data_IF_472011122137
#
_entry.id   IF_472011122137
#
_cell.length_a   1.000
_cell.length_b   1.000
_cell.length_c   1.000
_cell.angle_alpha   90.00
_cell.angle_beta   90.00
_cell.angle_gamma   90.00
#
_symmetry.space_group_name_H-M   'P 1'
#
loop_
_entity.id
_entity.type
_entity.pdbx_description
1 polymer ?
#
# COMPACT_ATOMS: atom_id res chain seq x y z
N UNK A 1 -0.17 -29.02 9.20
CA UNK A 1 1.07 -28.80 9.47
C UNK A 1 1.06 -27.11 9.62
N UNK A 2 1.68 -26.71 10.69
CA UNK A 2 1.83 -25.01 10.43
C UNK A 2 3.11 -24.39 10.16
N UNK A 3 3.06 -23.10 10.07
CA UNK A 3 3.83 -22.48 9.55
C UNK A 3 4.99 -22.38 10.37
N UNK A 4 6.29 -22.45 10.16
CA UNK A 4 7.46 -22.05 11.71
C UNK A 4 7.41 -20.73 11.53
N UNK A 5 8.27 -20.78 12.65
CA UNK A 5 8.80 -19.51 13.18
C UNK A 5 9.24 -18.80 12.03
N UNK A 6 10.83 -19.37 11.50
CA UNK A 6 11.42 -18.86 10.58
C UNK A 6 10.40 -18.45 8.66
N UNK A 7 9.45 -19.45 9.08
CA UNK A 7 8.41 -19.13 7.47
C UNK A 7 7.34 -18.11 8.45
N UNK A 8 7.28 -17.36 9.24
CA UNK A 8 6.62 -16.57 10.07
C UNK A 8 7.70 -14.82 9.84
N UNK A 9 9.14 -15.14 9.98
CA UNK A 9 10.10 -14.28 9.52
C UNK A 9 10.21 -14.10 8.66
N UNK A 10 10.22 -15.12 7.44
CA UNK A 10 10.51 -14.50 6.03
C UNK A 10 8.98 -13.65 5.87
N UNK A 11 7.76 -14.45 5.98
CA UNK A 11 6.42 -13.62 5.81
C UNK A 11 6.99 -11.75 6.04
N UNK A 12 7.42 -11.53 7.53
CA UNK A 12 7.77 -10.13 8.12
C UNK A 12 8.62 -9.91 6.60
N UNK A 13 9.69 -10.47 6.24
CA UNK A 13 10.47 -9.96 5.29
C UNK A 13 9.87 -9.54 4.02
N UNK A 14 8.41 -10.29 3.38
CA UNK A 14 8.21 -10.16 2.23
C UNK A 14 6.89 -8.67 2.20
N UNK A 15 6.64 -8.88 3.75
CA UNK A 15 5.31 -8.44 4.12
C UNK A 15 5.56 -6.82 4.59
N UNK A 16 6.68 -6.84 5.50
CA UNK A 16 6.82 -5.54 6.78
C UNK A 16 5.85 -5.80 7.66
N UNK A 17 6.03 -4.99 8.76
CA UNK A 17 5.06 -5.52 9.74
C UNK A 17 4.72 -4.48 9.89
N UNK A 18 3.41 -3.34 9.86
CA UNK A 18 2.65 -2.26 10.53
C UNK A 18 2.01 -2.27 11.55
N UNK A 19 2.42 -1.96 13.07
CA UNK A 19 1.48 -1.91 13.94
C UNK A 19 0.42 -0.71 14.14
N UNK A 20 0.71 0.19 13.60
CA UNK A 20 -0.50 1.21 13.22
C UNK A 20 -1.43 1.00 11.72
N UNK A 21 -2.96 0.99 12.12
CA UNK A 21 -3.56 0.98 10.84
C UNK A 21 -3.23 1.55 9.89
N UNK A 22 -3.52 1.59 8.27
CA UNK A 22 -2.88 2.66 7.33
C UNK A 22 -4.05 2.10 6.40
N UNK A 23 -4.42 2.87 5.53
CA UNK A 23 -5.29 2.50 4.44
C UNK A 23 -4.47 2.01 3.23
N UNK A 24 -4.51 1.18 2.47
CA UNK A 24 -3.85 0.64 1.00
C UNK A 24 -4.51 1.36 0.52
N UNK A 25 -3.61 1.18 -1.10
CA UNK A 25 -4.60 1.78 -2.38
C UNK A 25 -5.71 1.80 -2.75
N UNK A 26 -6.30 0.56 -2.45
CA UNK A 26 -7.57 0.09 -2.49
C UNK A 26 -8.51 0.54 -1.32
N UNK A 27 -8.03 1.51 -0.56
CA UNK A 27 -8.95 2.31 0.30
C UNK A 27 -9.59 1.32 1.44
N UNK A 28 -8.58 -0.05 1.68
CA UNK A 28 -8.93 -0.98 2.65
C UNK A 28 -8.23 -0.18 4.08
N UNK A 29 -9.00 -0.32 5.48
CA UNK A 29 -7.80 -0.40 6.59
C UNK A 29 -7.26 -1.73 6.86
N UNK A 30 -5.64 -1.67 6.73
CA UNK A 30 -4.26 -2.71 6.64
C UNK A 30 -4.15 -2.58 7.91
N UNK A 31 -3.62 -3.49 8.73
CA UNK A 31 -2.87 -3.62 9.94
C UNK A 31 -1.75 -4.66 9.84
N UNK A 32 -0.78 -5.07 10.76
CA UNK A 32 0.53 -6.17 10.82
C UNK A 32 0.83 -6.54 9.61
N UNK A 33 0.67 -7.63 9.16
CA UNK A 33 1.50 -8.31 7.97
C UNK A 33 0.97 -8.09 6.69
N UNK A 34 -0.18 -7.10 6.72
CA UNK A 34 -1.01 -6.82 5.90
C UNK A 34 -2.71 -6.93 5.92
N UNK A 35 -2.92 -7.66 6.93
CA UNK A 35 -4.31 -8.08 7.32
C UNK A 35 -5.40 -6.73 7.43
N UNK A 36 -6.39 -7.09 6.53
CA UNK A 36 -7.73 -6.52 6.33
C UNK A 36 -8.79 -7.27 7.20
N UNK A 37 -10.36 -6.63 7.14
CA UNK A 37 -11.20 -7.02 7.62
C UNK A 37 -11.72 -8.68 6.93
N UNK A 38 -11.04 -8.33 5.13
CA UNK A 38 -11.14 -9.72 4.44
C UNK A 38 -10.63 -11.35 5.04
N UNK A 39 -9.41 -11.30 5.97
CA UNK A 39 -8.47 -11.95 6.41
C UNK A 39 -9.44 -12.53 8.05
N UNK A 40 -10.62 -12.38 8.08
CA UNK A 40 -11.70 -12.66 9.29
C UNK A 40 -11.03 -12.62 10.66
N UNK A 41 -9.67 -12.15 10.96
CA UNK A 41 -9.14 -12.42 12.33
C UNK A 41 -8.97 -11.50 13.14
N UNK A 42 -9.26 -9.78 12.54
CA UNK A 42 -9.03 -8.59 12.61
C UNK A 42 -9.91 -7.43 11.80
N UNK A 43 -10.71 -6.72 12.29
CA UNK A 43 -11.24 -5.34 11.75
C UNK A 43 -10.50 -4.12 11.84
N UNK A 44 -8.96 -3.59 10.86
CA UNK A 44 -8.94 -2.67 11.29
C UNK A 44 -9.24 -1.25 11.00
N UNK A 45 -9.28 -0.85 12.05
CA UNK A 45 -9.96 0.71 12.16
C UNK A 45 -9.06 1.64 12.22
N UNK A 46 -9.33 3.33 11.90
CA UNK A 46 -8.72 4.29 12.01
C UNK A 46 -7.69 4.61 13.40
N UNK A 47 -6.94 5.03 13.66
CA UNK A 47 -5.95 5.12 14.63
C UNK A 47 -5.98 3.74 15.54
N UNK A 48 -5.92 2.45 14.81
CA UNK A 48 -6.01 1.23 15.92
C UNK A 48 -4.89 1.10 15.72
N UNK A 49 -3.57 0.63 16.89
CA UNK A 49 -2.26 0.56 16.89
C UNK A 49 -2.25 -1.07 18.04
N UNK A 50 -1.90 -1.87 17.69
CA UNK A 50 -1.38 -3.43 17.62
C UNK A 50 0.35 -3.71 18.32
N UNK A 51 0.78 -4.38 19.34
CA UNK A 51 2.09 -4.61 19.43
C UNK A 51 2.73 -5.81 18.58
N UNK A 52 3.98 -6.17 18.09
CA UNK A 52 4.56 -7.16 17.35
C UNK A 52 3.90 -8.18 17.87
N UNK A 53 3.47 -8.59 18.93
CA UNK A 53 3.66 -10.33 19.43
C UNK A 53 2.19 -10.21 19.18
N UNK A 54 1.28 -9.12 19.19
CA UNK A 54 -0.58 -9.20 18.49
C UNK A 54 -0.15 -9.19 17.12
N UNK A 55 0.08 -8.49 16.33
CA UNK A 55 0.54 -8.65 15.31
C UNK A 55 1.01 -10.48 14.42
N UNK A 56 2.01 -10.90 15.28
CA UNK A 56 1.93 -12.24 14.48
C UNK A 56 1.38 -13.58 15.51
N UNK A 57 0.49 -13.07 16.33
CA UNK A 57 -0.86 -13.82 16.68
C UNK A 57 -1.76 -13.82 15.34
N UNK A 58 -2.53 -12.27 15.23
CA UNK A 58 -3.03 -12.44 14.63
C UNK A 58 -2.64 -12.85 12.51
N UNK A 59 -1.41 -13.19 12.53
CA UNK A 59 -0.65 -13.90 11.27
C UNK A 59 -1.18 -15.20 11.24
N UNK A 60 -0.38 -15.91 12.44
CA UNK A 60 -0.35 -17.16 12.38
C UNK A 60 -2.24 -17.53 12.68
N UNK A 61 -2.95 -16.80 13.16
CA UNK A 61 -4.64 -17.45 13.04
C UNK A 61 -4.94 -16.98 11.53
N UNK A 62 -4.51 -16.11 10.69
CA UNK A 62 -4.72 -15.91 9.50
C UNK A 62 -4.07 -17.16 8.81
N UNK A 63 -3.10 -17.39 8.88
CA UNK A 63 -2.17 -18.57 8.09
C UNK A 63 -3.18 -20.25 8.30
N UNK A 64 -3.45 -20.51 9.68
CA UNK A 64 -3.87 -21.64 9.79
C UNK A 64 -5.79 -21.07 9.52
N UNK A 65 -6.07 -20.39 9.24
CA UNK A 65 -7.37 -20.28 8.60
C UNK A 65 -7.67 -20.30 6.86
N UNK A 66 -6.84 -19.64 6.93
CA UNK A 66 -7.07 -19.67 5.34
C UNK A 66 -6.19 -19.76 4.32
N UNK A 67 -5.00 -20.36 4.69
CA UNK A 67 -3.89 -20.39 3.92
C UNK A 67 -3.07 -21.91 4.11
N UNK A 68 -2.68 -22.33 5.73
CA UNK A 68 -2.23 -23.83 5.76
C UNK A 68 -3.32 -24.50 5.27
N UNK A 69 -4.66 -24.65 5.53
CA UNK A 69 -5.28 -25.95 4.72
C UNK A 69 -4.86 -26.12 3.24
N UNK A 70 -5.27 -25.29 2.77
CA UNK A 70 -4.87 -25.01 1.36
C UNK A 70 -3.47 -25.79 0.78
N UNK A 71 -2.23 -25.15 1.80
CA UNK A 71 -0.96 -25.74 0.95
C UNK A 71 -0.83 -27.41 1.66
N UNK A 72 -1.54 -27.68 2.77
CA UNK A 72 -1.34 -28.74 3.14
C UNK A 72 -2.35 -29.88 1.64
N UNK A 73 -3.42 -29.64 1.73
CA UNK A 73 -4.09 -30.22 0.51
C UNK A 73 -3.78 -29.68 -0.85
N UNK A 74 -2.67 -29.16 -1.36
CA UNK A 74 -1.97 -28.92 -2.76
C UNK A 74 -0.62 -29.54 -2.44
N UNK A 75 0.07 -30.12 -1.25
CA UNK A 75 1.64 -30.68 -1.19
C UNK A 75 1.56 -31.44 -0.20
N UNK A 76 1.04 -32.24 -0.33
CA UNK A 76 0.51 -33.58 0.51
C UNK A 76 2.33 -33.83 1.16
N UNK A 77 2.33 -34.39 2.04
CA UNK A 77 3.64 -34.97 2.39
C UNK A 77 4.87 -33.45 2.55
N UNK A 78 4.76 -32.54 2.42
CA UNK A 78 5.62 -31.94 2.31
C UNK A 78 6.33 -31.37 3.47
N UNK A 79 7.86 -31.59 3.51
CA UNK A 79 9.04 -31.46 4.93
C UNK A 79 8.40 -29.94 4.95
N UNK A 80 8.68 -29.31 6.16
CA UNK A 80 8.43 -28.06 6.80
C UNK A 80 8.84 -26.99 6.10
N UNK A 81 10.10 -26.81 5.56
CA UNK A 81 10.34 -25.95 4.77
C UNK A 81 9.92 -25.39 3.43
N UNK A 82 9.03 -27.13 3.23
CA UNK A 82 8.24 -27.05 1.30
C UNK A 82 7.32 -26.16 1.94
N UNK A 83 6.90 -26.57 2.86
CA UNK A 83 5.56 -26.07 3.37
C UNK A 83 4.87 -24.45 3.46
N UNK A 84 6.08 -24.12 4.62
CA UNK A 84 6.86 -22.62 4.66
C UNK A 84 6.71 -22.27 3.28
N UNK A 85 7.17 -22.78 2.17
CA UNK A 85 7.63 -22.03 1.18
C UNK A 85 6.23 -22.00 -0.01
N UNK A 86 5.33 -22.70 0.62
CA UNK A 86 3.73 -23.04 -0.65
C UNK A 86 2.96 -22.22 0.36
N UNK A 87 3.11 -21.83 2.03
CA UNK A 87 2.51 -20.84 2.35
C UNK A 87 2.88 -19.14 1.74
N UNK A 88 4.17 -18.91 1.79
CA UNK A 88 4.91 -17.42 1.65
C UNK A 88 3.93 -17.52 0.22
N UNK A 89 4.15 -18.21 -0.58
CA UNK A 89 3.69 -18.08 -2.31
C UNK A 89 2.18 -17.97 -2.16
N UNK A 90 1.19 -18.98 -1.49
CA UNK A 90 0.02 -18.56 -1.12
C UNK A 90 -0.33 -17.30 -0.98
N UNK A 91 0.19 -17.06 0.35
CA UNK A 91 -0.19 -15.49 1.29
C UNK A 91 0.30 -14.13 -0.16
N UNK A 92 0.82 -14.43 -1.02
CA UNK A 92 1.45 -13.32 -1.96
C UNK A 92 0.19 -13.86 -3.32
N UNK A 93 -0.03 -14.82 -3.40
CA UNK A 93 -0.26 -15.35 -4.64
C UNK A 93 -2.22 -15.43 -5.04
N UNK A 94 -2.27 -16.14 -3.79
CA UNK A 94 -3.68 -17.04 -3.25
C UNK A 94 -3.89 -17.91 -4.90
N UNK A 95 -3.02 -18.71 -5.50
CA UNK A 95 -2.41 -19.39 -6.65
C UNK A 95 -1.79 -20.75 -5.85
N UNK A 96 -2.10 -21.03 -4.89
CA UNK A 96 -1.25 -22.86 -4.91
C UNK A 96 -1.87 -23.61 -5.17
N UNK A 97 -3.55 -23.84 -4.95
CA UNK A 97 -4.23 -25.21 -5.98
C UNK A 97 -3.60 -24.95 -7.41
N UNK A 98 -3.41 -23.61 -8.08
CA UNK A 98 -3.50 -23.95 -9.56
C UNK A 98 -2.14 -23.67 -9.82
N UNK A 99 -1.40 -23.07 -9.44
CA UNK A 99 0.44 -23.19 -9.59
C UNK A 99 1.14 -24.49 -9.96
N UNK A 100 1.17 -24.32 -11.78
CA UNK A 100 1.38 -25.54 -12.59
C UNK A 100 3.21 -25.90 -11.73
N UNK A 101 3.82 -25.21 -10.94
CA UNK A 101 5.19 -25.27 -10.05
C UNK A 101 4.80 -27.02 -8.89
N UNK A 102 3.61 -26.78 -8.48
CA UNK A 102 3.24 -27.52 -7.42
C UNK A 102 2.57 -28.63 -7.77
N UNK A 103 2.46 -28.94 -9.02
CA UNK A 103 2.03 -30.32 -9.87
C UNK A 103 3.23 -30.88 -9.95
N UNK A 104 3.64 -30.48 -10.84
CA UNK A 104 5.37 -30.89 -11.07
C UNK A 104 6.28 -31.43 -9.76
N UNK A 105 6.15 -30.34 -8.57
CA UNK A 105 6.86 -30.45 -7.55
C UNK A 105 6.01 -31.89 -6.84
N UNK A 106 4.46 -32.24 -6.57
CA UNK A 106 4.32 -33.22 -6.12
C UNK A 106 4.43 -34.48 -7.36
N UNK A 107 4.58 -34.55 -8.46
CA UNK A 107 4.91 -35.13 -9.39
C UNK A 107 6.59 -35.80 -9.16
N UNK A 108 7.29 -35.29 -8.12
CA UNK A 108 8.94 -35.22 -8.06
C UNK A 108 9.95 -34.86 -9.18
N UNK A 109 9.28 -34.06 -10.36
CA UNK A 109 9.97 -33.37 -11.38
C UNK A 109 11.56 -32.91 -10.90
N UNK A 110 11.88 -32.88 -12.08
CA UNK A 110 13.63 -32.42 -11.24
C UNK A 110 13.16 -30.62 -10.86
N UNK A 111 14.34 -30.32 -10.22
CA UNK A 111 14.40 -29.17 -9.76
C UNK A 111 14.04 -27.82 -10.84
N UNK A 112 14.69 -27.75 -11.44
CA UNK A 112 15.03 -26.88 -12.34
C UNK A 112 13.81 -26.92 -13.05
N UNK A 113 12.94 -27.83 -13.55
CA UNK A 113 11.26 -27.56 -14.18
C UNK A 113 10.60 -27.08 -12.87
N UNK A 114 10.70 -27.30 -12.21
CA UNK A 114 9.96 -26.54 -10.97
C UNK A 114 10.20 -25.25 -10.53
N UNK A 115 11.41 -24.72 -10.63
CA UNK A 115 12.35 -23.66 -10.53
C UNK A 115 11.15 -22.61 -12.06
N UNK A 116 11.55 -23.20 -13.03
CA UNK A 116 11.01 -22.56 -14.39
C UNK A 116 9.40 -22.34 -14.15
N UNK A 117 8.46 -23.00 -13.59
CA UNK A 117 7.20 -23.11 -13.48
C UNK A 117 7.22 -21.65 -12.61
N UNK A 118 7.63 -22.03 -11.04
CA UNK A 118 7.45 -21.00 -10.12
C UNK A 118 8.13 -19.66 -10.16
N UNK A 119 9.11 -19.32 -11.30
CA UNK A 119 9.31 -18.32 -11.56
C UNK A 119 8.55 -17.15 -12.49
N UNK A 120 7.36 -17.92 -12.78
CA UNK A 120 6.56 -17.45 -13.47
C UNK A 120 5.87 -16.53 -13.13
N UNK A 121 5.62 -16.62 -11.94
CA UNK A 121 4.92 -15.75 -10.72
C UNK A 121 5.45 -14.79 -10.32
N UNK A 122 6.08 -13.70 -11.25
CA UNK A 122 7.20 -12.96 -10.78
C UNK A 122 6.34 -11.56 -11.51
N UNK A 123 5.02 -10.96 -12.02
CA UNK A 123 4.36 -10.40 -12.83
C UNK A 123 3.36 -10.17 -11.96
N UNK A 124 3.01 -8.43 -11.81
CA UNK A 124 1.53 -7.45 -11.65
C UNK A 124 1.42 -6.50 -12.60
N UNK A 125 0.08 -6.10 -12.74
CA UNK A 125 0.07 -5.31 -14.41
C UNK A 125 0.19 -5.79 -15.72
N UNK A 126 0.37 -6.98 -15.17
CA UNK A 126 1.32 -7.57 -16.81
C UNK A 126 2.59 -7.43 -16.95
N UNK A 127 2.75 -6.45 -16.07
CA UNK A 127 4.35 -6.72 -16.05
C UNK A 127 5.16 -7.14 -15.39
N UNK A 128 6.53 -8.38 -15.42
CA UNK A 128 7.67 -8.39 -14.46
C UNK A 128 8.35 -7.23 -13.44
N UNK A 129 7.75 -7.62 -12.11
CA UNK A 129 8.06 -6.85 -10.95
C UNK A 129 9.57 -7.32 -10.62
N UNK A 130 10.65 -6.84 -10.60
CA UNK A 130 11.64 -7.40 -9.96
C UNK A 130 12.32 -7.95 -8.48
N UNK A 131 11.05 -7.30 -7.30
CA UNK A 131 10.77 -7.31 -6.31
C UNK A 131 10.31 -8.56 -5.83
N UNK A 132 9.19 -9.10 -7.06
CA UNK A 132 8.71 -10.38 -7.22
C UNK A 132 9.61 -11.31 -7.75
N UNK A 133 10.47 -11.42 -8.78
CA UNK A 133 11.49 -12.37 -9.06
C UNK A 133 12.79 -12.65 -7.21
N UNK A 134 13.16 -11.40 -6.92
CA UNK A 134 13.45 -11.45 -5.74
C UNK A 134 13.24 -12.30 -4.66
N UNK A 135 11.90 -12.20 -4.48
CA UNK A 135 11.04 -13.26 -3.54
C UNK A 135 10.59 -14.71 -3.97
N UNK A 136 10.54 -14.88 -5.21
CA UNK A 136 10.16 -16.03 -5.59
C UNK A 136 11.71 -16.63 -6.07
N UNK A 137 12.98 -15.98 -5.96
CA UNK A 137 14.59 -16.63 -5.50
C UNK A 137 14.52 -16.88 -4.31
N UNK A 138 14.08 -16.28 -3.07
CA UNK A 138 14.06 -16.84 -1.99
C UNK A 138 13.13 -17.71 -1.68
N UNK A 139 11.99 -17.55 -1.62
CA UNK A 139 11.34 -18.98 -2.00
C UNK A 139 11.50 -20.10 -2.63
N UNK A 140 12.38 -19.99 -3.66
CA UNK A 140 12.81 -21.48 -3.80
C UNK A 140 13.82 -21.55 -3.00
N UNK A 141 14.58 -21.19 -1.98
CA UNK A 141 15.46 -21.32 -1.66
C UNK A 141 15.07 -21.82 -0.10
N UNK A 142 14.26 -21.71 0.07
CA UNK A 142 13.30 -22.50 1.39
C UNK A 142 12.93 -23.32 1.07
N UNK A 143 12.05 -23.53 -0.22
CA UNK A 143 11.44 -24.90 -0.91
C UNK A 143 12.76 -26.00 -0.67
N UNK A 144 13.45 -25.61 -1.82
CA UNK A 144 14.73 -26.91 -1.71
C UNK A 144 16.21 -27.16 -0.75
N UNK A 145 16.40 -25.86 -0.39
CA UNK A 145 17.48 -25.46 0.26
C UNK A 145 17.44 -24.98 1.73
N UNK A 146 16.35 -25.47 2.54
CA UNK A 146 15.56 -25.02 3.48
C UNK A 146 16.50 -23.60 4.32
N UNK A 147 16.41 -22.40 3.21
CA UNK A 147 17.74 -21.49 3.54
C UNK A 147 16.58 -20.28 3.91
N UNK A 148 16.55 -20.05 4.88
CA UNK A 148 15.78 -19.40 4.93
C UNK A 148 16.29 -17.42 5.22
N UNK A 149 15.78 -16.38 4.86
CA UNK A 149 16.71 -15.01 4.19
C UNK A 149 16.37 -14.79 6.09
N UNK A 150 17.28 -14.02 6.50
CA UNK A 150 17.92 -13.34 8.11
C UNK A 150 17.44 -12.24 7.82
N UNK A 151 16.54 -11.58 8.41
CA UNK A 151 16.00 -10.07 8.67
C UNK A 151 17.18 -9.85 9.79
N UNK A 152 18.12 -8.68 8.69
CA UNK A 152 19.33 -8.27 9.56
C UNK A 152 18.87 -7.08 10.60
N UNK A 153 19.60 -6.99 11.85
CA UNK A 153 19.15 -6.20 12.64
C UNK A 153 19.21 -4.56 12.24
N UNK A 154 19.69 -4.40 11.12
CA UNK A 154 19.95 -2.94 10.53
C UNK A 154 18.68 -2.05 10.42
N UNK A 155 17.73 -3.87 9.70
CA UNK A 155 16.77 -3.27 9.18
C UNK A 155 15.13 -3.02 10.06
N UNK A 156 15.55 -3.25 11.58
CA UNK A 156 14.85 -2.78 12.58
C UNK A 156 14.88 -1.55 13.52
N UNK A 157 16.26 -0.71 13.19
CA UNK A 157 16.39 0.41 14.59
C UNK A 157 15.99 1.61 13.47
N UNK A 158 15.88 2.45 14.12
CA UNK A 158 15.63 3.88 14.15
C UNK A 158 16.73 4.52 13.48
N UNK A 159 16.45 4.84 12.21
CA UNK A 159 17.98 5.32 11.65
C UNK A 159 17.96 7.11 11.67
N UNK A 160 18.83 7.47 12.73
CA UNK A 160 19.01 8.84 13.27
C UNK A 160 18.84 9.97 11.93
N UNK A 161 19.90 9.48 10.67
CA UNK A 161 20.14 10.35 9.39
C UNK A 161 19.57 10.20 8.13
N UNK A 162 19.71 8.75 7.81
CA UNK A 162 18.82 8.70 6.47
C UNK A 162 17.65 7.53 6.76
N UNK A 163 16.12 7.66 5.53
CA UNK A 163 15.44 6.78 6.05
C UNK A 163 15.91 5.62 5.39
N UNK A 164 15.34 4.70 5.56
CA UNK A 164 15.61 3.37 5.36
C UNK A 164 14.22 1.96 4.55
N UNK A 165 14.40 1.40 3.21
CA UNK A 165 13.45 0.61 3.04
C UNK A 165 13.33 -0.24 3.35
N UNK A 166 12.04 -0.68 3.69
CA UNK A 166 12.36 -1.36 4.60
C UNK A 166 11.11 -3.15 3.54
N UNK A 167 11.15 -2.50 2.73
CA UNK A 167 10.61 -3.59 1.73
C UNK A 167 11.70 -3.63 0.50
N UNK A 168 11.67 -5.06 -0.49
CA UNK A 168 12.58 -5.01 -1.28
C UNK A 168 12.15 -4.72 -2.97
N UNK A 169 12.96 -3.62 -3.37
CA UNK A 169 12.47 -2.94 -4.23
C UNK A 169 13.79 -2.53 -5.29
N UNK A 170 13.08 -2.29 -6.46
CA UNK A 170 13.90 -2.15 -7.82
C UNK A 170 14.70 -0.78 -7.22
N UNK A 171 15.90 -0.13 -8.24
CA UNK A 171 16.16 0.94 -8.29
C UNK A 171 15.89 1.89 -8.98
N UNK A 172 14.31 1.73 -9.84
CA UNK A 172 12.98 2.84 -10.49
C UNK A 172 12.25 2.79 -9.47
N UNK A 173 11.79 1.53 -8.96
CA UNK A 173 10.80 1.78 -7.96
C UNK A 173 10.84 2.65 -6.92
N UNK A 174 11.87 2.99 -6.40
CA UNK A 174 12.31 3.91 -5.23
C UNK A 174 12.80 5.11 -6.01
N UNK A 175 13.28 5.21 -6.81
CA UNK A 175 13.21 6.47 -7.69
C UNK A 175 11.86 7.29 -7.69
N UNK A 176 11.05 6.39 -8.32
CA UNK A 176 9.33 6.93 -8.57
C UNK A 176 9.11 7.47 -7.10
N UNK A 177 8.95 6.42 -5.70
CA UNK A 177 8.49 6.49 -4.70
C UNK A 177 9.47 8.46 -4.40
N UNK A 178 10.89 8.57 -4.37
CA UNK A 178 11.64 9.98 -4.04
C UNK A 178 10.90 11.05 -4.97
N UNK A 179 10.41 10.57 -6.15
CA UNK A 179 9.84 11.80 -7.16
C UNK A 179 8.56 12.04 -6.59
N UNK A 180 7.81 11.20 -5.96
CA UNK A 180 6.59 11.20 -5.44
C UNK A 180 6.49 12.16 -4.28
N UNK A 181 7.51 11.42 -3.29
CA UNK A 181 7.77 12.40 -2.18
C UNK A 181 8.10 14.35 -2.77
N UNK A 182 8.59 14.12 -3.52
CA UNK A 182 9.28 15.82 -4.16
C UNK A 182 8.08 16.71 -4.52
N UNK A 183 7.34 15.36 -5.42
CA UNK A 183 5.63 16.28 -6.30
C UNK A 183 4.42 16.42 -4.81
N UNK A 184 4.85 16.04 -4.08
CA UNK A 184 4.20 16.13 -2.56
C UNK A 184 4.62 17.49 -1.55
N UNK A 185 6.04 18.05 -1.98
CA UNK A 185 6.79 18.92 -1.45
C UNK A 185 7.40 18.81 -0.22
N UNK A 186 7.85 17.08 -0.27
CA UNK A 186 8.84 16.53 0.97
C UNK A 186 10.48 16.62 0.33
N UNK A 187 11.49 17.29 0.75
CA UNK A 187 12.43 17.38 0.04
C UNK A 187 13.82 16.26 0.23
N UNK A 188 13.16 14.94 0.05
CA UNK A 188 13.92 14.10 0.35
C UNK A 188 15.38 13.26 -0.63
N UNK A 189 16.00 14.61 -1.42
CA UNK A 189 16.60 14.43 -2.29
C UNK A 189 17.12 13.52 -3.28
N UNK A 190 18.37 13.05 -4.01
CA UNK A 190 18.73 12.72 -5.40
C UNK A 190 18.70 11.17 -4.82
N UNK A 191 19.79 10.51 -3.80
CA UNK A 191 19.96 9.19 -4.17
C UNK A 191 18.95 8.38 -3.11
N UNK A 192 18.50 7.27 -3.65
CA UNK A 192 17.77 6.05 -2.63
C UNK A 192 18.44 5.47 -1.51
N UNK A 193 19.78 5.77 -1.32
CA UNK A 193 20.51 5.43 -0.13
C UNK A 193 20.34 6.62 0.84
N UNK A 194 20.75 7.61 0.40
CA UNK A 194 21.04 8.64 1.38
C UNK A 194 19.61 9.64 1.70
N UNK A 195 18.30 9.21 1.51
CA UNK A 195 17.16 10.02 1.99
C UNK A 195 16.92 10.49 3.03
N UNK A 196 16.51 11.91 3.25
CA UNK A 196 16.69 12.68 4.20
C UNK A 196 15.29 11.77 5.54
N UNK A 197 15.95 11.72 7.09
CA UNK A 197 15.11 10.67 7.72
C UNK A 197 13.94 11.72 8.00
N UNK A 198 14.54 13.18 8.22
CA UNK A 198 13.51 14.22 8.90
C UNK A 198 11.81 14.45 7.70
N UNK A 199 12.71 14.48 6.61
CA UNK A 199 11.12 14.94 5.63
C UNK A 199 10.37 13.31 5.44
N UNK A 200 10.98 12.25 5.61
CA UNK A 200 10.02 11.01 5.69
C UNK A 200 9.06 11.10 7.14
N UNK A 201 9.92 10.96 8.31
CA UNK A 201 9.24 11.28 9.42
C UNK A 201 8.20 12.56 9.33
N UNK A 202 8.72 13.87 8.76
CA UNK A 202 7.49 15.02 8.16
C UNK A 202 6.26 14.40 7.58
N UNK A 203 6.38 13.28 6.75
CA UNK A 203 5.62 12.87 5.66
C UNK A 203 4.52 12.02 6.62
N UNK A 204 5.09 11.21 7.28
CA UNK A 204 4.50 10.12 7.87
C UNK A 204 3.55 10.77 9.04
N UNK A 205 4.24 11.69 10.31
CA UNK A 205 3.41 12.82 10.57
C UNK A 205 2.28 13.40 10.28
N UNK A 206 2.36 14.45 8.86
CA UNK A 206 1.07 14.62 8.23
C UNK A 206 0.27 13.76 7.89
N UNK A 207 0.84 12.46 7.49
CA UNK A 207 0.14 11.51 7.27
C UNK A 207 -0.50 10.38 8.14
N UNK A 208 -0.60 10.74 9.61
CA UNK A 208 -1.59 9.94 10.69
C UNK A 208 -0.39 8.72 10.70
N UNK A 209 0.84 8.25 9.76
CA UNK A 209 1.92 7.35 9.90
C UNK A 209 2.82 7.62 11.68
N UNK A 210 2.99 6.54 11.67
CA UNK A 210 4.31 6.52 12.76
C UNK A 210 5.43 6.93 12.31
N UNK A 211 5.61 7.94 12.92
CA UNK A 211 6.97 8.65 12.58
C UNK A 211 8.54 8.23 12.69
N UNK A 212 9.23 6.81 12.07
CA UNK A 212 10.03 6.21 12.42
C UNK A 212 11.03 6.42 11.25
N UNK A 213 10.69 7.10 10.04
CA UNK A 213 11.74 7.39 8.83
C UNK A 213 11.59 5.63 8.04
N UNK A 214 11.13 5.01 8.34
CA UNK A 214 11.08 3.44 7.52
C UNK A 214 10.28 4.01 5.91
N UNK A 215 10.48 3.70 5.11
CA UNK A 215 9.87 3.55 3.97
C UNK A 215 9.21 2.41 4.05
N UNK A 216 8.09 2.04 4.20
CA UNK A 216 7.54 0.68 4.07
C UNK A 216 6.03 0.53 3.57
N UNK A 217 5.49 -0.71 3.72
CA UNK A 217 3.76 -0.73 2.80
C UNK A 217 2.92 0.47 3.35
N UNK A 218 3.27 0.97 4.31
CA UNK A 218 2.19 2.00 5.02
C UNK A 218 2.63 3.42 4.01
N UNK A 219 4.17 3.65 4.36
CA UNK A 219 4.45 4.95 3.96
C UNK A 219 4.42 4.84 2.55
N UNK A 220 4.56 3.92 1.69
CA UNK A 220 3.98 3.64 -0.08
C UNK A 220 2.78 4.09 -0.40
N UNK A 221 2.27 2.97 0.48
CA UNK A 221 0.57 3.52 0.09
C UNK A 221 -0.01 4.32 0.84
N UNK A 222 0.63 5.10 0.98
CA UNK A 222 0.17 6.62 1.82
C UNK A 222 0.00 7.20 0.82
N UNK A 223 1.46 7.21 0.00
CA UNK A 223 2.24 8.40 -0.69
C UNK A 223 1.35 8.04 -1.98
N UNK A 224 1.12 6.62 -2.65
CA UNK A 224 0.65 6.52 -3.93
C UNK A 224 -1.09 7.53 -4.29
N UNK A 225 -1.38 6.90 -2.65
CA UNK A 225 -2.86 7.39 -2.59
C UNK A 225 -2.87 8.70 -2.74
N UNK A 226 -2.10 9.93 -2.46
CA UNK A 226 -1.61 11.32 -2.33
C UNK A 226 -1.56 11.99 -3.61
N UNK A 227 -1.00 11.09 -4.60
CA UNK A 227 -0.48 11.06 -5.61
C UNK A 227 -2.11 11.34 -6.77
N UNK A 228 -1.70 9.96 -6.83
CA UNK A 228 -3.53 10.02 -7.43
C UNK A 228 -4.84 11.00 -7.06
N UNK A 229 -4.38 11.30 -5.95
CA UNK A 229 -5.45 12.28 -5.05
C UNK A 229 -5.55 13.66 -5.41
N UNK A 230 -3.61 13.48 -5.99
CA UNK A 230 -3.55 14.78 -6.53
C UNK A 230 -3.83 15.18 -8.21
N UNK A 231 -3.08 14.04 -8.54
CA UNK A 231 -3.99 14.02 -9.84
C UNK A 231 -5.22 14.13 -9.93
N UNK A 232 -5.90 13.44 -9.56
CA UNK A 232 -7.62 13.72 -9.66
C UNK A 232 -7.63 14.87 -9.38
N UNK A 233 -7.48 15.73 -8.10
CA UNK A 233 -8.07 17.12 -8.01
C UNK A 233 -7.06 17.74 -9.05
N UNK A 234 -5.67 17.83 -9.97
CA UNK A 234 -5.45 18.06 -11.17
C UNK A 234 -6.85 18.18 -12.31
N UNK A 235 -6.94 17.38 -12.60
CA UNK A 235 -8.27 16.58 -13.66
C UNK A 235 -9.41 16.82 -13.24
N UNK A 236 -9.89 17.69 -12.16
CA UNK A 236 -11.04 17.89 -11.86
C UNK A 236 -11.27 19.30 -11.25
N UNK A 237 -9.91 20.65 -11.53
CA UNK A 237 -10.20 21.38 -11.91
C UNK A 237 -10.61 21.90 -13.26
N UNK A 238 -12.29 22.47 -13.32
CA UNK A 238 -12.69 22.93 -14.61
C UNK A 238 -11.54 24.31 -15.52
N UNK A 239 -11.33 24.48 -16.16
CA UNK A 239 -10.47 25.09 -17.66
C UNK A 239 -11.69 26.27 -16.90
N UNK A 240 -12.35 27.17 -16.09
CA UNK A 240 -12.49 28.20 -15.46
C UNK A 240 -11.26 29.20 -15.41
N UNK A 241 -10.26 29.09 -15.37
CA UNK A 241 -9.85 30.45 -15.06
C UNK A 241 -8.72 31.06 -16.28
N UNK A 242 -9.61 31.32 -17.58
CA UNK A 242 -9.47 31.75 -18.49
C UNK A 242 -10.74 32.63 -18.58
N UNK A 243 -11.10 33.46 -17.55
CA UNK A 243 -11.46 34.91 -17.39
C UNK A 243 -11.40 35.94 -16.06
N UNK A 244 -10.08 35.51 -16.12
CA UNK A 244 -9.36 37.09 -15.11
C UNK A 244 -8.39 37.25 -15.71
N UNK A 245 -8.38 37.82 -16.77
CA UNK A 245 -7.57 39.29 -17.30
C UNK A 245 -8.06 40.01 -18.44
N UNK A 246 -8.73 40.95 -17.54
CA UNK A 246 -9.24 42.32 -18.00
C UNK A 246 -7.94 42.70 -19.16
N UNK A 247 -8.34 42.71 -20.21
CA UNK A 247 -7.91 42.87 -21.61
C UNK A 247 -7.17 42.10 -22.58
N UNK A 248 -8.01 41.39 -22.99
CA UNK A 248 -8.05 40.34 -24.29
C UNK A 248 -9.16 40.36 -24.60
N UNK A 249 -9.54 40.86 -26.10
CA UNK A 249 -10.61 40.45 -26.85
C UNK A 249 -10.12 39.06 -27.22
N UNK A 250 -10.81 38.04 -27.03
CA UNK A 250 -10.42 36.63 -28.04
C UNK A 250 -11.69 36.30 -28.12
N UNK A 251 -11.99 36.56 -29.53
CA UNK A 251 -13.42 36.36 -29.86
C UNK A 251 -14.24 35.03 -29.77
N UNK A 252 -15.04 34.53 -28.85
CA UNK A 252 -15.55 32.84 -28.21
C UNK A 252 -16.40 32.44 -29.79
N UNK A 253 -16.31 31.40 -29.88
CA UNK A 253 -16.97 30.45 -30.88
C UNK A 253 -18.49 30.89 -31.14
N UNK A 254 -18.96 31.04 -32.36
CA UNK A 254 -20.34 31.07 -32.97
C UNK A 254 -20.83 29.63 -32.16
N UNK A 255 -21.72 30.12 -31.02
CA UNK A 255 -22.86 29.05 -30.32
C UNK A 255 -22.78 28.73 -28.43
N UNK A 256 -21.51 29.45 -28.14
CA UNK A 256 -21.40 29.43 -26.37
C UNK A 256 -22.21 30.31 -25.93
N UNK A 257 -22.45 30.97 -26.72
CA UNK A 257 -23.52 31.93 -26.18
C UNK A 257 -25.05 31.42 -25.20
N UNK A 258 -25.58 30.78 -25.93
CA UNK A 258 -26.79 30.02 -25.95
C UNK A 258 -26.91 29.15 -24.44
N UNK A 259 -25.45 28.55 -24.06
CA UNK A 259 -25.18 27.56 -22.80
C UNK A 259 -24.92 28.61 -21.97
N UNK A 260 -24.28 29.58 -21.92
CA UNK A 260 -24.11 30.86 -20.65
C UNK A 260 -25.26 31.42 -20.65
N UNK A 261 -26.23 31.72 -21.38
CA UNK A 261 -27.70 32.93 -21.35
C UNK A 261 -28.44 31.55 -20.95
N UNK A 262 -28.76 30.49 -21.12
CA UNK A 262 -29.12 29.41 -20.37
C UNK A 262 -29.10 28.83 -18.91
N UNK A 263 -28.12 29.15 -18.10
CA UNK A 263 -27.25 28.71 -16.73
C UNK A 263 -27.48 29.79 -16.68
N UNK A 264 -27.64 31.61 -17.22
CA UNK A 264 -27.75 32.67 -16.54
C UNK A 264 -29.23 32.83 -16.15
N UNK A 265 -30.13 31.96 -16.73
CA UNK A 265 -31.47 32.33 -16.91
C UNK A 265 -32.14 31.28 -15.64
N UNK A 266 -31.74 30.86 -15.06
CA UNK A 266 -31.98 30.06 -14.23
C UNK A 266 -30.97 29.83 -12.63
N UNK A 267 -31.55 30.39 -11.95
CA UNK A 267 -31.06 30.99 -10.97
C UNK A 267 -30.58 29.94 -9.59
N UNK A 268 -31.73 28.86 -9.52
CA UNK A 268 -31.43 27.74 -8.88
C UNK A 268 -30.40 27.13 -9.53
N UNK A 269 -30.00 26.89 -10.58
CA UNK A 269 -28.63 25.97 -11.61
C UNK A 269 -27.29 26.36 -10.70
N UNK A 270 -27.20 27.81 -10.36
CA UNK A 270 -26.07 28.23 -9.40
C UNK A 270 -26.16 27.51 -7.85
N UNK A 271 -27.28 27.71 -7.57
CA UNK A 271 -27.41 27.24 -6.39
C UNK A 271 -27.24 25.65 -6.39
N UNK A 272 -27.84 25.10 -7.43
CA UNK A 272 -27.88 23.74 -7.49
C UNK A 272 -26.35 23.08 -7.70
N UNK A 273 -25.90 23.56 -8.42
CA UNK A 273 -24.12 23.49 -8.38
C UNK A 273 -23.41 23.49 -7.41
N UNK A 274 -23.52 24.86 -6.85
CA UNK A 274 -22.85 24.91 -5.63
C UNK A 274 -23.35 24.08 -4.34
N UNK A 275 -24.60 23.49 -4.15
CA UNK A 275 -24.80 22.52 -3.24
C UNK A 275 -24.51 21.07 -3.50
N UNK A 276 -24.11 21.06 -4.74
CA UNK A 276 -23.32 19.47 -5.40
C UNK A 276 -21.80 19.98 -5.02
N UNK A 277 -20.91 20.63 -5.54
CA UNK A 277 -19.81 20.73 -5.12
C UNK A 277 -19.46 21.14 -3.85
N UNK A 278 -20.86 21.50 -2.96
CA UNK A 278 -20.13 21.12 -1.25
C UNK A 278 -20.38 19.62 -0.23
N UNK A 279 -21.63 19.27 -0.96
CA UNK A 279 -21.75 17.81 -0.66
C UNK A 279 -20.73 17.16 -1.13
N UNK A 280 -19.97 17.12 -2.35
CA UNK A 280 -18.98 16.33 -2.69
C UNK A 280 -17.56 16.89 -2.14
N UNK A 281 -17.39 18.04 -1.82
CA UNK A 281 -16.51 18.64 -0.59
C UNK A 281 -16.51 17.99 0.48
N UNK A 282 -17.94 17.95 0.92
CA UNK A 282 -18.28 17.12 2.27
C UNK A 282 -17.94 15.63 2.32
N UNK A 283 -18.43 14.91 1.30
CA UNK A 283 -17.83 13.73 0.83
C UNK A 283 -16.52 13.25 0.62
N UNK A 284 -15.56 14.42 0.18
CA UNK A 284 -14.32 14.14 -0.54
C UNK A 284 -13.66 14.34 1.52
N UNK A 285 -14.04 15.45 1.97
CA UNK A 285 -13.76 15.63 3.85
C UNK A 285 -13.80 14.61 4.70
N UNK A 286 -15.26 13.63 4.47
CA UNK A 286 -15.17 12.30 5.32
C UNK A 286 -14.30 11.45 4.65
N UNK A 287 -14.27 11.09 3.67
CA UNK A 287 -13.21 10.28 3.29
C UNK A 287 -11.79 10.68 3.40
N UNK A 288 -11.34 11.78 3.58
CA UNK A 288 -10.01 12.33 4.27
C UNK A 288 -10.05 12.65 5.89
N UNK A 289 -10.93 12.66 6.56
CA UNK A 289 -11.41 12.66 7.91
C UNK A 289 -9.89 12.40 8.74
N UNK A 290 -9.54 11.54 8.60
CA UNK A 290 -8.38 10.91 9.49
C UNK A 290 -7.33 12.30 9.26
N UNK A 291 -6.73 12.37 8.34
CA UNK A 291 -5.73 13.57 7.85
C UNK A 291 -6.24 14.80 8.69
N UNK A 292 -7.27 14.83 8.28
CA UNK A 292 -8.38 16.52 8.94
C UNK A 292 -7.91 16.34 10.10
N UNK A 293 -8.24 14.96 11.17
CA UNK A 293 -7.95 14.92 12.51
C UNK A 293 -7.15 14.92 12.70
N UNK A 294 -5.48 14.71 12.28
CA UNK A 294 -4.31 14.76 12.54
C UNK A 294 -4.12 16.38 12.82
N UNK A 295 -4.25 17.10 11.31
CA UNK A 295 -4.05 18.31 11.06
C UNK A 295 -4.78 19.21 12.41
N UNK A 296 -6.00 18.71 12.89
CA UNK A 296 -6.60 19.31 13.97
C UNK A 296 -6.49 18.82 15.13
N UNK A 297 -5.25 17.66 15.19
CA UNK A 297 -5.11 17.62 16.87
C UNK A 297 -4.55 18.23 17.65
N UNK A 298 -3.90 19.36 17.55
CA UNK A 298 -3.38 19.97 18.50
C UNK A 298 -4.02 21.44 17.97
N UNK A 299 -4.92 21.86 17.21
CA UNK A 299 -5.97 22.79 17.63
C UNK A 299 -7.52 22.41 18.02
N UNK A 300 -7.85 21.39 17.73
CA UNK A 300 -9.13 20.89 18.04
C UNK A 300 -9.33 19.74 18.38
N UNK A 301 -8.93 19.21 19.24
CA UNK A 301 -8.72 17.50 19.38
C UNK A 301 -9.78 16.94 19.90
N UNK A 302 -10.99 17.57 20.37
CA UNK A 302 -12.25 17.24 20.20
C UNK A 302 -13.08 16.64 19.39
N UNK A 303 -12.40 17.70 18.41
CA UNK A 303 -13.01 17.47 16.89
C UNK A 303 -12.60 16.80 16.28
N UNK A 304 -11.38 16.09 16.52
CA UNK A 304 -10.14 15.33 15.77
C UNK A 304 -10.60 13.89 16.10
N UNK A 305 -10.77 13.52 17.59
CA UNK A 305 -11.17 12.86 18.12
C UNK A 305 -12.66 11.93 17.61
N UNK A 306 -13.21 13.08 17.44
CA UNK A 306 -14.85 12.84 16.69
C UNK A 306 -14.68 12.08 15.08
N UNK A 307 -13.88 12.90 14.25
CA UNK A 307 -13.72 12.50 13.16
C UNK A 307 -13.01 11.13 12.88
N UNK A 308 -12.42 10.66 14.24
CA UNK A 308 -11.31 9.30 14.02
C UNK A 308 -12.55 8.29 15.20
N UNK A 309 -13.45 8.35 15.51
CA UNK A 309 -14.79 7.53 15.65
C UNK A 309 -15.50 6.85 14.80
N UNK A 310 -15.62 7.91 13.80
CA UNK A 310 -16.45 7.33 12.20
C UNK A 310 -15.38 5.92 11.62
#
# INVERSE_FOLDING_TARGET
MQTSEQGIEALVLEEGEVLKAYLCPAHKWTIGLGLTAASGVIDPKPGMVITKARSRELAKLALARNYEPRVASAMPGALQHEFDAGVLFDWNTGAIRKASWVKLWVQKAARAAVEAKFRLWNKGGGKVLPGLVKRRDRELKILFDAKYPVLTQELTSKSIGFARWTLTMTVDEKFEAMGAFSALGYKVGGNPKTIDAAEVRRFQSDHALTPDGLIGRATLSTLQRRIDAAAKAKAATPAVGATASAGATTTLPEGTSDVTDWIAAQPWVIGALAGVITLWALWRAWQYRDVIAVKLTNRAPRLAALLRSF
#
